data_IF_821559896381
#
_entry.id   IF_821559896381
#
_cell.length_a   1.000
_cell.length_b   1.000
_cell.length_c   1.000
_cell.angle_alpha   90.00
_cell.angle_beta   90.00
_cell.angle_gamma   90.00
#
_symmetry.space_group_name_H-M   'P 1'
#
loop_
_entity.id
_entity.type
_entity.pdbx_description
1 polymer ?
#
# COMPACT_ATOMS: atom_id res chain seq x y z
N UNK A 1 2.77 -13.06 0.79
CA UNK A 1 2.15 -13.19 -0.82
C UNK A 1 3.49 -13.64 -1.21
N UNK A 2 2.61 -14.76 -1.80
CA UNK A 2 3.51 -15.97 -2.99
C UNK A 2 3.51 -14.74 -4.50
N UNK A 3 2.71 -14.65 -4.59
CA UNK A 3 2.08 -13.96 -6.21
C UNK A 3 2.96 -12.25 -6.36
N UNK A 4 3.08 -11.99 -5.30
CA UNK A 4 3.45 -10.42 -5.35
C UNK A 4 5.31 -10.61 -5.54
N UNK A 5 5.55 -11.69 -4.45
CA UNK A 5 7.00 -12.51 -4.73
C UNK A 5 7.49 -12.68 -6.22
N UNK A 6 6.39 -13.38 -6.76
CA UNK A 6 6.96 -13.56 -8.22
C UNK A 6 6.64 -12.58 -9.18
N UNK A 7 6.06 -11.72 -8.94
CA UNK A 7 6.04 -10.72 -9.83
C UNK A 7 6.95 -9.69 -9.68
N UNK A 8 7.93 -9.56 -8.61
CA UNK A 8 8.82 -8.54 -7.80
C UNK A 8 8.49 -7.02 -7.47
N UNK A 9 7.00 -7.30 -6.68
CA UNK A 9 6.14 -5.92 -6.40
C UNK A 9 6.50 -5.71 -4.79
N UNK A 10 6.57 -4.38 -4.33
CA UNK A 10 6.12 -4.23 -3.16
C UNK A 10 4.79 -4.56 -2.60
N UNK A 11 4.52 -5.14 -1.45
CA UNK A 11 3.47 -5.62 -0.58
C UNK A 11 4.00 -5.97 1.00
N UNK A 12 2.61 -5.33 0.87
CA UNK A 12 2.87 -5.48 3.15
C UNK A 12 1.04 -6.00 3.26
N UNK A 13 0.85 -7.17 4.10
CA UNK A 13 -0.25 -8.18 4.39
C UNK A 13 -0.54 -7.76 5.67
N UNK A 14 -1.89 -8.36 6.51
CA UNK A 14 -2.23 -8.63 7.46
C UNK A 14 -2.22 -6.63 8.44
N UNK A 15 -2.32 -5.79 7.83
CA UNK A 15 -2.69 -4.14 8.11
C UNK A 15 -3.86 -4.61 8.84
N UNK A 16 -4.04 -4.69 10.18
CA UNK A 16 -5.42 -4.14 10.43
C UNK A 16 -6.37 -3.36 10.05
N UNK A 17 -7.27 -3.33 9.93
CA UNK A 17 -8.35 -2.16 9.48
C UNK A 17 -7.76 -0.96 8.73
N UNK A 18 -6.99 -1.52 7.75
CA UNK A 18 -6.53 -0.97 5.86
C UNK A 18 -7.80 -0.88 5.36
N UNK A 19 -8.56 -1.77 5.37
CA UNK A 19 -10.24 -1.45 4.67
C UNK A 19 -11.16 -0.67 4.94
N UNK A 20 -10.57 0.21 6.77
CA UNK A 20 -11.95 1.07 6.63
C UNK A 20 -10.88 2.29 7.01
N UNK A 21 -9.76 2.47 6.97
CA UNK A 21 -8.73 3.42 7.22
C UNK A 21 -8.40 4.00 5.57
N UNK A 22 -8.49 3.54 4.69
CA UNK A 22 -7.99 3.48 3.38
C UNK A 22 -9.53 3.70 2.23
N UNK A 23 -9.73 4.53 1.49
CA UNK A 23 -10.76 4.79 0.71
C UNK A 23 -10.52 5.08 -0.81
N UNK A 24 -11.31 4.29 -1.79
CA UNK A 24 -11.01 4.04 -3.75
C UNK A 24 -10.90 6.13 -3.20
N UNK A 25 -9.81 5.91 -4.15
CA UNK A 25 -9.55 7.49 -4.94
C UNK A 25 -8.14 8.24 -3.77
N UNK A 26 -7.78 7.58 -2.60
CA UNK A 26 -6.71 8.25 -1.75
C UNK A 26 -5.49 7.68 -2.62
N UNK A 27 -4.62 8.42 -2.80
CA UNK A 27 -3.44 8.32 -3.00
C UNK A 27 -2.52 7.73 -1.73
N UNK A 28 -1.81 6.83 -1.80
CA UNK A 28 -0.94 6.27 -1.12
C UNK A 28 0.68 5.76 -1.14
N UNK A 29 1.56 6.40 -0.22
CA UNK A 29 2.90 5.16 -0.43
C UNK A 29 2.95 3.90 0.11
N UNK A 30 3.28 3.47 -0.80
CA UNK A 30 3.48 1.95 -0.14
C UNK A 30 5.41 1.10 -0.29
N UNK A 31 5.74 0.97 1.28
CA UNK A 31 7.05 0.71 1.07
C UNK A 31 6.68 -0.61 1.54
N UNK A 32 7.25 -1.97 0.86
CA UNK A 32 7.01 -3.06 0.69
C UNK A 32 8.67 -3.57 1.78
N UNK A 33 9.59 -3.18 1.88
CA UNK A 33 10.96 -3.24 2.27
C UNK A 33 10.45 -2.89 4.26
N UNK A 34 9.52 -1.38 4.83
CA UNK A 34 9.57 -1.38 5.94
C UNK A 34 8.12 -1.73 6.39
N UNK A 35 7.26 -2.23 5.66
CA UNK A 35 6.37 -2.47 6.05
C UNK A 35 5.08 -1.33 6.00
N UNK A 36 5.22 -0.19 5.70
CA UNK A 36 4.49 1.01 5.81
C UNK A 36 3.47 1.07 4.84
N UNK A 37 2.56 1.62 4.87
CA UNK A 37 1.25 2.32 4.07
C UNK A 37 1.10 3.65 4.20
N UNK A 38 0.61 5.09 3.99
CA UNK A 38 0.51 5.99 4.21
C UNK A 38 -0.22 6.86 3.16
N UNK A 39 -0.91 7.39 3.23
CA UNK A 39 -1.90 8.04 2.39
C UNK A 39 -1.13 9.65 2.21
N UNK A 40 -1.18 10.06 0.79
CA UNK A 40 -0.37 11.01 0.22
C UNK A 40 -1.00 11.77 -0.42
N UNK A 41 -0.48 13.60 -0.86
CA UNK A 41 -1.23 13.81 -1.54
C UNK A 41 -1.76 13.72 -2.83
N UNK A 42 -2.13 13.63 -3.32
CA UNK A 42 -2.69 13.48 -4.79
C UNK A 42 -1.53 14.33 -5.71
N UNK A 43 -0.65 13.62 -6.21
CA UNK A 43 0.48 14.49 -7.06
C UNK A 43 -0.22 15.84 -8.03
N UNK A 44 -0.54 17.14 -8.07
CA UNK A 44 -0.65 17.49 -9.38
C UNK A 44 -0.21 17.60 -10.46
N UNK A 45 -1.51 17.18 -11.48
CA UNK A 45 -0.82 17.22 -12.72
C UNK A 45 -0.52 18.15 -13.89
#
# INVERSE_FOLDING_TARGET
AVVSREYGLPCVAGLQGATEKFRTGDFVLLDGKKGILRRFPRPES
#
